data_IF_957682727742
#
_entry.id   IF_957682727742
#
_cell.length_a   1.000
_cell.length_b   1.000
_cell.length_c   1.000
_cell.angle_alpha   90.00
_cell.angle_beta   90.00
_cell.angle_gamma   90.00
#
_symmetry.space_group_name_H-M   'P 1'
#
loop_
_entity.id
_entity.type
_entity.pdbx_description
1 polymer ?
#
# COMPACT_ATOMS: atom_id res chain seq x y z
N UNK A 1 33.27 -12.34 -7.63
CA UNK A 1 32.68 -12.55 -6.41
C UNK A 1 32.21 -13.96 -7.25
N UNK A 2 32.26 -15.07 -6.16
CA UNK A 2 31.12 -16.40 -6.62
C UNK A 2 29.64 -15.56 -7.01
N UNK A 3 29.21 -15.96 -8.31
CA UNK A 3 27.66 -15.45 -8.26
C UNK A 3 26.68 -16.33 -7.73
N UNK A 4 26.16 -15.53 -6.61
CA UNK A 4 24.98 -16.50 -6.31
C UNK A 4 23.81 -16.70 -6.70
N UNK A 5 23.22 -18.19 -6.47
CA UNK A 5 22.38 -18.98 -7.12
C UNK A 5 20.65 -18.26 -7.39
N UNK A 6 21.19 -16.80 -7.78
CA UNK A 6 19.37 -15.89 -7.20
C UNK A 6 19.20 -15.83 -8.71
N UNK A 7 17.90 -15.91 -9.12
CA UNK A 7 17.33 -16.39 -10.27
C UNK A 7 16.29 -15.05 -10.79
N UNK A 8 16.18 -14.06 -11.51
CA UNK A 8 15.06 -13.84 -12.18
C UNK A 8 14.35 -14.31 -12.72
N UNK A 9 14.64 -15.44 -13.69
CA UNK A 9 13.62 -15.93 -14.26
C UNK A 9 12.29 -16.67 -12.97
N UNK A 10 12.90 -17.18 -12.24
CA UNK A 10 12.42 -18.12 -11.20
C UNK A 10 11.27 -16.62 -10.34
N UNK A 11 11.78 -16.01 -10.13
CA UNK A 11 11.04 -14.79 -9.59
C UNK A 11 9.91 -14.48 -10.65
N UNK A 12 9.95 -14.22 -12.01
CA UNK A 12 9.19 -14.05 -13.13
C UNK A 12 8.06 -15.15 -13.12
N UNK A 13 8.88 -16.52 -13.44
CA UNK A 13 7.84 -17.93 -13.16
C UNK A 13 6.94 -17.60 -11.93
N UNK A 14 7.55 -17.01 -10.68
CA UNK A 14 6.59 -16.89 -9.58
C UNK A 14 5.67 -15.91 -9.88
N UNK A 15 5.32 -14.48 -9.88
CA UNK A 15 4.99 -13.39 -9.96
C UNK A 15 3.48 -14.09 -10.74
N UNK A 16 4.05 -14.94 -12.34
CA UNK A 16 3.30 -15.16 -13.21
C UNK A 16 2.20 -15.89 -12.90
N UNK A 17 2.23 -16.36 -11.10
CA UNK A 17 1.19 -17.52 -10.83
C UNK A 17 0.05 -16.70 -10.11
N UNK A 18 0.33 -14.86 -10.43
CA UNK A 18 -0.61 -14.50 -9.70
C UNK A 18 -1.27 -13.11 -9.96
N UNK A 19 -2.00 -13.57 -11.64
CA UNK A 19 -1.99 -12.06 -12.50
C UNK A 19 -3.75 -12.42 -12.02
N UNK A 20 -4.05 -11.74 -11.11
CA UNK A 20 -5.22 -11.73 -10.28
C UNK A 20 -5.61 -10.82 -9.07
N UNK A 21 -6.33 -10.05 -9.28
CA UNK A 21 -6.59 -9.30 -7.93
C UNK A 21 -6.45 -10.00 -6.71
N UNK A 22 -5.79 -9.64 -5.25
CA UNK A 22 -5.70 -10.53 -4.43
C UNK A 22 -6.14 -9.68 -2.90
N UNK A 23 -7.41 -8.71 -3.10
CA UNK A 23 -7.77 -7.97 -2.56
C UNK A 23 -7.85 -8.13 -0.89
N UNK A 24 -7.26 -7.77 0.08
CA UNK A 24 -7.18 -8.20 1.82
C UNK A 24 -8.49 -8.72 2.26
N UNK A 25 -8.29 -9.81 2.65
CA UNK A 25 -9.58 -10.59 3.41
C UNK A 25 -10.75 -11.33 2.40
N UNK A 26 -10.48 -11.32 0.56
CA UNK A 26 -11.04 -12.30 -0.05
C UNK A 26 -10.46 -13.50 -0.35
N UNK A 27 -10.89 -14.18 -1.01
CA UNK A 27 -10.40 -15.95 -1.06
C UNK A 27 -10.05 -16.03 -2.35
N UNK A 28 -8.99 -14.22 -2.72
CA UNK A 28 -8.08 -14.54 -3.59
C UNK A 28 -7.29 -14.22 -3.12
N UNK A 29 -7.14 -13.33 -1.83
CA UNK A 29 -5.88 -13.35 -1.20
C UNK A 29 -5.84 -14.56 -0.26
N UNK A 30 -6.37 -15.42 0.10
CA UNK A 30 -6.47 -16.60 0.53
C UNK A 30 -5.39 -17.44 -0.40
N UNK A 31 -6.07 -17.71 -1.87
CA UNK A 31 -5.40 -18.14 -2.34
C UNK A 31 -3.69 -18.13 -3.01
N UNK A 32 -3.71 -16.77 -2.40
CA UNK A 32 -2.26 -16.04 -2.76
C UNK A 32 -1.44 -16.74 -2.03
N UNK A 33 -1.68 -16.71 -0.64
CA UNK A 33 -1.41 -17.20 0.51
C UNK A 33 -1.05 -18.42 0.41
N UNK A 34 -1.77 -19.43 -0.23
CA UNK A 34 -2.17 -20.90 -0.55
C UNK A 34 -0.62 -20.76 -1.33
N UNK A 35 -0.71 -20.14 -2.55
CA UNK A 35 0.25 -20.10 -3.37
C UNK A 35 1.97 -20.15 -2.77
N UNK A 36 1.71 -19.17 -2.14
CA UNK A 36 3.43 -18.73 -1.50
C UNK A 36 3.78 -19.71 -0.92
N UNK A 37 2.89 -20.40 0.14
CA UNK A 37 3.58 -20.90 1.19
C UNK A 37 3.30 -22.76 0.46
N UNK A 38 2.84 -22.95 -0.47
CA UNK A 38 3.24 -23.99 -1.69
C UNK A 38 5.01 -24.15 -2.11
N UNK A 39 4.88 -22.99 -2.98
CA UNK A 39 6.31 -22.42 -3.35
C UNK A 39 7.58 -22.72 -2.17
N UNK A 40 7.14 -22.01 -1.09
CA UNK A 40 8.07 -22.15 0.03
C UNK A 40 8.52 -23.55 0.51
N UNK A 41 7.38 -24.57 0.46
CA UNK A 41 7.14 -25.91 0.55
C UNK A 41 8.20 -26.36 -0.16
N UNK A 42 8.18 -26.09 -1.76
CA UNK A 42 8.81 -26.92 -2.86
C UNK A 42 10.28 -26.98 -3.08
N UNK A 43 10.71 -26.10 -1.89
CA UNK A 43 12.34 -26.08 -1.58
C UNK A 43 12.34 -26.31 -0.25
N UNK A 44 11.56 -26.76 0.49
CA UNK A 44 11.46 -27.58 1.85
C UNK A 44 11.93 -26.33 2.76
N UNK A 45 11.09 -25.37 2.68
CA UNK A 45 11.07 -24.44 3.64
C UNK A 45 9.54 -24.42 4.21
N UNK A 46 9.26 -24.64 5.57
CA UNK A 46 8.68 -24.38 6.63
C UNK A 46 7.75 -23.26 6.54
N UNK A 47 6.54 -23.04 6.42
CA UNK A 47 6.03 -21.39 6.79
C UNK A 47 4.71 -21.72 7.54
N UNK A 48 4.08 -20.77 8.40
CA UNK A 48 2.90 -21.06 9.13
C UNK A 48 1.77 -19.91 8.63
N UNK A 49 0.87 -19.86 8.72
CA UNK A 49 0.18 -18.42 8.45
C UNK A 49 -0.38 -18.21 10.00
N UNK A 50 -0.44 -16.58 9.77
CA UNK A 50 -0.64 -16.02 11.13
C UNK A 50 -1.84 -14.82 10.72
N UNK A 51 -3.49 -15.79 11.07
CA UNK A 51 -4.33 -15.25 10.53
C UNK A 51 -4.78 -13.67 11.70
N UNK A 52 -5.34 -12.89 11.07
CA UNK A 52 -5.29 -12.30 11.79
C UNK A 52 -7.37 -11.30 11.41
N UNK A 53 -8.12 -11.07 11.96
CA UNK A 53 -9.47 -10.03 11.96
C UNK A 53 -9.06 -8.27 11.80
N UNK A 54 -9.82 -7.68 10.57
CA UNK A 54 -9.54 -6.48 10.64
C UNK A 54 -10.95 -6.21 10.25
N UNK A 55 -11.38 -4.66 10.36
CA UNK A 55 -13.06 -4.24 9.56
C UNK A 55 -11.97 -3.60 8.39
N UNK A 56 -13.22 -3.10 7.43
CA UNK A 56 -13.41 -2.56 6.09
C UNK A 56 -14.63 -2.32 5.95
N UNK A 57 -14.55 -1.11 5.21
CA UNK A 57 -15.88 -0.82 4.49
C UNK A 57 -16.35 -1.85 2.89
N UNK A 58 -17.10 -2.07 2.60
CA UNK A 58 -17.88 -2.55 1.52
C UNK A 58 -18.58 -1.42 1.05
N UNK A 59 -18.87 -1.01 -0.18
CA UNK A 59 -20.03 -0.31 -1.16
C UNK A 59 -21.10 -1.34 -1.91
N UNK A 60 -22.20 -0.96 -0.78
CA UNK A 60 -23.15 -2.35 -1.82
C UNK A 60 -23.77 -0.91 -2.91
N UNK A 61 -23.60 0.45 -2.85
CA UNK A 61 -24.20 1.32 -3.82
C UNK A 61 -23.83 2.48 -3.81
N UNK A 62 -23.42 2.53 -5.28
CA UNK A 62 -22.45 4.38 -5.51
C UNK A 62 -23.44 4.75 -6.75
N UNK A 63 -24.20 5.83 -7.02
CA UNK A 63 -24.88 6.09 -8.31
C UNK A 63 -24.37 8.07 -8.10
N UNK A 64 -24.57 8.41 -9.15
CA UNK A 64 -24.65 9.60 -9.58
C UNK A 64 -25.35 9.63 -10.60
N UNK A 65 -26.56 10.86 -10.69
CA UNK A 65 -26.89 11.13 -12.07
C UNK A 65 -27.44 12.87 -11.82
N UNK A 66 -27.05 13.29 -12.43
CA UNK A 66 -28.38 14.79 -13.24
C UNK A 66 -29.51 14.40 -13.31
N UNK A 67 -30.30 15.57 -12.55
CA UNK A 67 -31.49 15.50 -12.86
C UNK A 67 -32.37 16.56 -13.53
N UNK A 68 -31.88 17.79 -13.48
CA UNK A 68 -32.08 18.94 -14.25
C UNK A 68 -31.18 19.58 -14.55
N UNK A 69 -30.85 20.15 -15.88
CA UNK A 69 -31.67 20.44 -17.02
C UNK A 69 -32.00 19.40 -18.01
N UNK A 70 -31.43 18.21 -17.90
CA UNK A 70 -31.66 16.97 -18.15
C UNK A 70 -31.69 15.82 -16.96
N UNK A 71 -32.09 14.49 -17.59
CA UNK A 71 -31.71 13.29 -17.33
C UNK A 71 -30.45 12.58 -17.53
N UNK A 72 -29.14 12.17 -16.86
CA UNK A 72 -28.53 11.45 -16.74
C UNK A 72 -27.62 10.71 -16.18
N UNK A 73 -27.52 9.42 -15.67
CA UNK A 73 -26.88 8.62 -15.00
C UNK A 73 -25.53 8.56 -15.32
N UNK A 74 -24.15 8.73 -14.27
CA UNK A 74 -22.99 8.73 -14.55
C UNK A 74 -22.32 7.64 -13.70
N UNK A 75 -21.04 6.92 -14.49
CA UNK A 75 -20.51 5.48 -13.34
C UNK A 75 -19.66 6.90 -12.41
N UNK A 76 -19.82 6.26 -11.49
CA UNK A 76 -19.69 6.34 -9.91
C UNK A 76 -18.94 5.66 -8.83
N UNK A 77 -17.72 6.12 -8.43
CA UNK A 77 -17.65 5.29 -7.22
C UNK A 77 -17.54 5.94 -5.62
N UNK A 78 -17.74 5.12 -4.91
CA UNK A 78 -18.17 5.43 -3.69
C UNK A 78 -16.86 5.93 -2.88
N UNK A 79 -16.94 6.75 -2.02
CA UNK A 79 -16.46 6.94 -0.71
C UNK A 79 -16.32 6.30 0.50
N UNK A 80 -15.50 5.79 1.10
CA UNK A 80 -15.43 5.27 2.04
C UNK A 80 -15.80 5.75 3.29
N UNK A 81 -15.92 5.22 4.99
CA UNK A 81 -16.06 5.90 5.75
C UNK A 81 -16.63 7.69 5.53
N UNK A 82 -17.45 8.09 4.68
CA UNK A 82 -18.38 8.35 4.37
C UNK A 82 -19.99 8.69 4.95
N UNK A 83 -20.61 9.63 5.17
CA UNK A 83 -22.30 9.10 4.90
C UNK A 83 -23.21 8.64 4.29
N UNK A 84 -23.86 7.41 4.88
CA UNK A 84 -24.82 6.73 3.74
C UNK A 84 -25.98 7.81 3.71
N UNK A 85 -26.93 7.26 2.24
CA UNK A 85 -27.90 8.27 2.31
C UNK A 85 -28.89 7.35 1.58
N UNK A 86 -30.29 7.53 1.94
CA UNK A 86 -31.38 6.70 1.89
C UNK A 86 -31.05 5.83 0.95
N UNK A 87 -32.11 4.89 0.29
CA UNK A 87 -31.90 4.19 -0.59
C UNK A 87 -32.11 4.67 -1.63
N UNK A 88 -33.16 5.39 -1.92
CA UNK A 88 -33.51 6.62 -3.03
C UNK A 88 -32.52 7.55 -3.34
N UNK A 89 -31.13 7.55 -2.74
CA UNK A 89 -30.29 8.68 -2.58
C UNK A 89 -30.82 9.86 -2.04
N UNK A 90 -30.32 11.05 -1.93
CA UNK A 90 -30.66 12.56 -2.20
C UNK A 90 -30.80 13.31 -3.16
N UNK A 91 -31.53 14.11 -3.44
CA UNK A 91 -31.16 15.28 -4.53
C UNK A 91 -31.70 16.56 -3.80
N UNK A 92 -30.78 17.24 -4.08
CA UNK A 92 -30.46 18.78 -3.91
C UNK A 92 -30.22 19.55 -5.69
N UNK A 93 -29.94 20.77 -5.69
CA UNK A 93 -29.02 21.65 -6.01
C UNK A 93 -27.61 21.40 -6.40
N UNK A 94 -27.36 21.35 -7.43
CA UNK A 94 -26.18 21.27 -7.53
C UNK A 94 -25.08 22.42 -8.16
N UNK A 95 -24.44 22.47 -7.79
CA UNK A 95 -22.22 23.16 -7.93
C UNK A 95 -21.76 22.64 -8.06
N UNK A 96 -21.09 23.39 -9.19
CA UNK A 96 -19.69 23.14 -9.29
C UNK A 96 -18.40 23.96 -8.82
N UNK A 97 -18.04 23.74 -7.54
CA UNK A 97 -17.14 24.57 -6.68
C UNK A 97 -15.51 24.47 -7.16
N UNK A 98 -15.28 24.27 -8.45
CA UNK A 98 -13.76 24.85 -8.75
C UNK A 98 -13.14 23.64 -7.90
N UNK A 99 -12.01 24.28 -7.19
CA UNK A 99 -10.88 23.90 -6.53
C UNK A 99 -11.48 24.05 -4.57
N UNK A 100 -12.70 24.19 -4.41
CA UNK A 100 -13.28 24.15 -3.41
C UNK A 100 -12.91 25.77 -1.90
N UNK A 101 -12.52 26.35 -2.64
CA UNK A 101 -12.05 27.87 -1.94
C UNK A 101 -13.24 28.54 -1.33
N UNK A 102 -12.72 29.35 -0.71
CA UNK A 102 -13.35 29.91 0.70
C UNK A 102 -14.46 30.92 -0.41
N UNK A 103 -14.43 31.06 -1.30
CA UNK A 103 -15.29 32.30 -2.28
C UNK A 103 -16.71 31.01 -2.60
N UNK A 104 -16.00 30.13 -3.82
CA UNK A 104 -16.65 29.16 -4.15
C UNK A 104 -17.20 28.20 -3.24
N UNK A 105 -17.12 28.26 -2.17
CA UNK A 105 -17.82 27.62 -0.75
C UNK A 105 -18.93 28.24 -0.18
N UNK A 106 -19.27 29.47 -0.30
CA UNK A 106 -20.24 30.54 0.20
C UNK A 106 -21.43 30.01 0.02
N UNK A 107 -21.23 29.39 -1.25
CA UNK A 107 -23.24 29.11 -1.29
C UNK A 107 -23.30 28.15 -1.10
N UNK A 108 -22.82 27.44 -0.86
CA UNK A 108 -22.88 25.43 -1.46
C UNK A 108 -24.04 25.31 -0.12
N UNK A 109 -24.59 25.51 1.16
CA UNK A 109 -25.01 25.08 1.80
C UNK A 109 -26.39 24.54 1.67
N UNK A 110 -26.33 23.30 1.77
CA UNK A 110 -27.57 22.21 1.16
C UNK A 110 -27.67 21.61 0.30
N UNK A 111 -26.48 22.24 -0.50
CA UNK A 111 -25.87 21.69 -2.01
C UNK A 111 -25.28 20.43 -2.52
N UNK A 112 -25.55 19.65 -3.15
CA UNK A 112 -24.78 18.40 -3.84
C UNK A 112 -22.91 19.44 -4.54
N UNK A 113 -22.14 19.12 -3.80
CA UNK A 113 -21.26 20.18 -4.30
C UNK A 113 -19.80 19.38 -5.45
N UNK A 114 -19.56 19.74 -6.49
CA UNK A 114 -18.72 19.14 -7.52
C UNK A 114 -17.08 19.54 -7.39
N UNK A 115 -16.37 19.27 -6.94
CA UNK A 115 -15.00 19.94 -7.06
C UNK A 115 -13.62 18.88 -7.45
N UNK A 116 -12.80 19.99 -8.50
CA UNK A 116 -11.65 19.59 -9.17
C UNK A 116 -10.63 18.80 -8.68
N UNK A 117 -10.49 17.59 -7.20
CA UNK A 117 -9.55 17.17 -6.67
C UNK A 117 -10.44 15.76 -5.94
N UNK A 118 -9.70 14.63 -5.68
CA UNK A 118 -9.75 13.90 -4.96
C UNK A 118 -10.04 14.39 -3.45
N UNK A 119 -11.11 14.18 -2.74
CA UNK A 119 -11.51 14.82 -1.22
C UNK A 119 -11.07 14.45 -0.53
N UNK A 120 -10.25 14.46 0.12
CA UNK A 120 -9.44 14.07 1.35
C UNK A 120 -9.84 14.38 3.02
N UNK A 121 -9.04 14.85 3.88
CA UNK A 121 -9.43 14.99 5.02
C UNK A 121 -9.73 16.57 5.28
N UNK A 122 -9.11 17.89 4.56
CA UNK A 122 -8.83 18.87 4.67
C UNK A 122 -10.32 19.77 3.35
N UNK A 123 -10.30 18.75 2.26
CA UNK A 123 -11.58 19.23 1.52
C UNK A 123 -12.66 18.53 2.31
N UNK A 124 -12.85 17.69 2.46
CA UNK A 124 -14.10 17.16 3.41
C UNK A 124 -14.50 18.03 4.58
N UNK A 125 -13.21 18.34 5.60
CA UNK A 125 -13.80 19.21 6.19
C UNK A 125 -14.00 20.55 6.43
N UNK A 126 -14.18 21.37 4.89
CA UNK A 126 -13.88 22.24 3.96
C UNK A 126 -15.84 22.16 3.68
N UNK A 127 -16.15 21.02 2.94
CA UNK A 127 -17.71 20.94 2.23
C UNK A 127 -18.63 20.23 3.49
N UNK A 128 -18.12 19.84 4.72
CA UNK A 128 -18.63 19.67 6.20
C UNK A 128 -18.88 21.09 6.45
N UNK A 129 -17.96 22.36 6.96
CA UNK A 129 -18.10 23.47 7.26
C UNK A 129 -19.05 24.41 6.74
N UNK A 130 -18.60 24.41 5.13
CA UNK A 130 -20.09 24.52 4.22
C UNK A 130 -21.38 24.83 4.17
N UNK A 131 -21.41 23.18 5.01
CA UNK A 131 -23.07 22.77 4.78
C UNK A 131 -22.97 22.27 3.65
N UNK A 132 -23.11 21.51 2.93
CA UNK A 132 -22.73 20.70 1.84
C UNK A 132 -23.97 19.55 2.21
N UNK A 133 -24.76 19.35 0.98
CA UNK A 133 -25.38 18.05 1.45
C UNK A 133 -24.62 16.87 0.81
N UNK A 134 -23.78 16.85 -0.30
CA UNK A 134 -22.62 15.73 -0.25
C UNK A 134 -22.19 16.40 -1.36
N UNK A 135 -21.05 15.56 -1.99
CA UNK A 135 -20.36 15.94 -2.45
C UNK A 135 -20.26 14.83 -3.86
N UNK A 136 -19.40 15.58 -4.80
CA UNK A 136 -18.93 14.43 -6.30
C UNK A 136 -17.20 15.56 -6.47
N UNK A 137 -16.33 14.23 -6.09
CA UNK A 137 -15.31 14.37 -6.93
C UNK A 137 -14.63 14.25 -8.43
N UNK A 138 -13.50 14.82 -8.85
CA UNK A 138 -13.30 14.76 -10.10
C UNK A 138 -11.90 13.88 -9.89
N UNK A 139 -12.09 12.93 -10.64
CA UNK A 139 -10.66 12.12 -11.34
C UNK A 139 -10.33 11.87 -12.47
N UNK A 140 -8.89 11.48 -13.13
CA UNK A 140 -8.79 11.15 -14.31
C UNK A 140 -8.99 12.12 -14.97
N UNK A 141 -7.96 12.01 -16.12
CA UNK A 141 -7.71 12.94 -17.24
C UNK A 141 -8.72 13.20 -18.67
N UNK A 142 -8.41 14.18 -19.25
CA UNK A 142 -9.24 14.47 -20.35
C UNK A 142 -8.94 13.66 -21.52
N UNK A 143 -7.71 12.55 -21.26
CA UNK A 143 -6.31 11.62 -22.67
C UNK A 143 -7.26 10.69 -22.19
N UNK A 144 -7.59 9.88 -21.12
CA UNK A 144 -8.35 8.77 -20.58
C UNK A 144 -9.39 7.71 -21.95
N UNK A 145 -8.87 6.65 -22.13
CA UNK A 145 -9.85 5.95 -22.86
C UNK A 145 -10.05 4.54 -22.08
N UNK A 146 -10.91 3.50 -22.36
CA UNK A 146 -11.26 2.52 -21.81
C UNK A 146 -11.18 2.35 -20.43
N UNK A 147 -10.68 1.60 -20.11
CA UNK A 147 -10.63 1.44 -18.58
C UNK A 147 -10.01 2.61 -17.64
N UNK A 148 -9.20 3.47 -17.96
CA UNK A 148 -8.73 4.47 -17.29
C UNK A 148 -9.90 5.52 -17.35
N UNK A 149 -11.27 5.56 -17.50
CA UNK A 149 -12.21 6.30 -17.69
C UNK A 149 -12.96 5.72 -16.36
N UNK A 150 -12.78 4.27 -15.65
CA UNK A 150 -12.93 4.16 -14.09
C UNK A 150 -13.30 5.35 -13.43
N UNK A 151 -13.87 6.07 -12.58
CA UNK A 151 -13.72 6.64 -11.58
C UNK A 151 -12.87 6.21 -10.57
N UNK A 152 -12.33 7.00 -9.61
CA UNK A 152 -11.71 6.65 -8.18
C UNK A 152 -12.41 7.37 -7.44
N UNK A 153 -12.18 7.24 -6.00
CA UNK A 153 -12.51 7.80 -5.06
C UNK A 153 -11.76 7.07 -3.87
N UNK A 154 -11.54 7.98 -2.74
CA UNK A 154 -11.35 7.72 -1.53
C UNK A 154 -11.73 7.29 -0.30
N UNK A 155 -11.12 6.93 1.18
CA UNK A 155 -12.00 7.23 1.86
C UNK A 155 -11.53 8.22 3.12
N UNK A 156 -11.89 8.67 3.75
CA UNK A 156 -11.93 9.75 5.07
C UNK A 156 -11.45 8.97 5.71
N UNK A 157 -10.05 9.30 6.38
CA UNK A 157 -9.45 8.61 7.37
C UNK A 157 -9.81 7.63 8.76
N UNK A 158 -9.64 7.16 9.17
CA UNK A 158 -10.63 6.15 9.88
C UNK A 158 -10.68 7.58 11.64
N UNK A 159 -9.85 7.66 11.90
CA UNK A 159 -9.52 8.49 13.10
C UNK A 159 -10.49 9.95 13.09
N UNK A 160 -10.97 10.64 11.70
CA UNK A 160 -11.55 12.00 11.30
C UNK A 160 -13.29 10.97 11.46
N UNK A 161 -13.15 9.50 10.98
CA UNK A 161 -14.79 9.19 10.87
C UNK A 161 -15.21 8.78 12.29
N UNK A 162 -14.20 8.62 12.92
CA UNK A 162 -14.08 8.27 14.84
C UNK A 162 -14.67 9.62 15.52
N UNK A 163 -14.06 10.71 15.18
CA UNK A 163 -14.69 12.08 15.70
C UNK A 163 -15.44 12.74 15.40
N UNK A 164 -16.26 12.29 14.33
CA UNK A 164 -17.82 12.65 14.05
C UNK A 164 -18.85 12.08 14.37
N UNK A 165 -19.79 12.56 14.38
CA UNK A 165 -21.13 12.09 14.63
C UNK A 165 -21.69 11.56 13.17
N UNK A 166 -22.74 10.35 13.30
CA UNK A 166 -22.96 10.02 11.70
C UNK A 166 -24.01 11.17 11.63
N UNK A 167 -24.49 11.60 12.35
CA UNK A 167 -25.44 12.90 11.63
C UNK A 167 -24.46 13.96 10.76
N UNK A 168 -23.06 14.54 11.22
CA UNK A 168 -22.55 15.25 10.67
C UNK A 168 -21.52 14.84 9.45
N UNK A 169 -21.87 13.34 9.06
CA UNK A 169 -20.99 12.73 7.96
C UNK A 169 -21.86 13.11 6.58
N UNK A 170 -21.04 13.91 5.54
CA UNK A 170 -22.10 14.14 4.13
C UNK A 170 -21.46 12.48 3.35
N UNK A 171 -21.83 12.23 2.75
CA UNK A 171 -21.95 11.42 1.53
C UNK A 171 -21.04 12.05 0.36
N UNK A 172 -20.33 11.10 -0.05
CA UNK A 172 -19.84 11.38 -1.41
C UNK A 172 -19.17 10.56 -2.89
N UNK A 173 -19.32 10.93 -3.73
CA UNK A 173 -19.09 9.97 -4.62
C UNK A 173 -17.93 10.25 -6.18
N UNK A 174 -16.71 9.25 -6.35
CA UNK A 174 -16.26 10.13 -7.33
C UNK A 174 -16.55 10.13 -8.79
N UNK A 175 -16.38 10.72 -9.74
CA UNK A 175 -16.92 10.97 -11.28
C UNK A 175 -15.67 10.81 -11.93
N UNK A 176 -15.91 10.54 -13.07
CA UNK A 176 -14.71 10.43 -14.32
C UNK A 176 -14.24 12.91 -15.08
N UNK A 177 -13.42 13.15 -15.18
CA UNK A 177 -13.20 14.36 -15.72
C UNK A 177 -14.02 14.61 -16.64
N UNK A 178 -14.16 13.64 -17.97
CA UNK A 178 -15.14 13.68 -19.52
C UNK A 178 -16.17 14.10 -18.73
N UNK A 179 -16.82 13.05 -17.58
CA UNK A 179 -18.56 13.28 -17.33
C UNK A 179 -18.52 14.38 -16.53
N UNK A 180 -17.67 14.96 -15.61
CA UNK A 180 -17.49 16.24 -15.22
C UNK A 180 -17.50 17.56 -16.05
N UNK A 181 -16.91 17.15 -17.06
CA UNK A 181 -16.90 18.40 -18.30
C UNK A 181 -18.43 18.28 -18.77
N UNK A 182 -18.97 17.11 -19.00
CA UNK A 182 -20.13 17.05 -19.73
C UNK A 182 -21.43 17.75 -18.79
N UNK A 183 -21.23 17.50 -17.52
CA UNK A 183 -22.05 18.01 -16.56
C UNK A 183 -22.08 19.68 -16.78
N UNK A 184 -20.69 20.23 -16.62
CA UNK A 184 -20.49 21.40 -16.29
C UNK A 184 -20.95 21.94 -17.58
N UNK A 185 -20.93 21.69 -18.81
CA UNK A 185 -21.00 22.11 -20.16
C UNK A 185 -22.78 22.34 -20.52
N UNK A 186 -23.35 21.08 -19.78
CA UNK A 186 -24.67 21.08 -19.66
C UNK A 186 -25.36 21.71 -19.04
N UNK A 187 -25.14 22.77 -18.21
CA UNK A 187 -25.23 23.65 -17.14
C UNK A 187 -26.23 22.85 -15.98
N UNK A 188 -25.71 21.04 -15.47
CA UNK A 188 -26.66 20.85 -14.55
C UNK A 188 -26.77 21.84 -13.40
N UNK A 189 -28.37 21.92 -12.99
CA UNK A 189 -28.72 22.48 -11.93
C UNK A 189 -29.02 21.66 -10.85
N UNK A 190 -29.39 20.38 -10.77
CA UNK A 190 -29.86 19.27 -9.93
C UNK A 190 -29.24 18.41 -9.95
N UNK A 191 -29.17 17.60 -9.16
CA UNK A 191 -28.61 16.18 -9.14
C UNK A 191 -29.13 15.36 -8.07
N UNK A 192 -29.41 13.85 -8.52
CA UNK A 192 -29.09 12.89 -6.66
C UNK A 192 -27.81 12.21 -6.95
N UNK A 193 -27.56 12.08 -5.81
CA UNK A 193 -26.47 11.00 -5.06
C UNK A 193 -26.89 9.79 -4.36
N UNK A 194 -26.46 8.82 -4.94
CA UNK A 194 -26.83 7.69 -3.51
C UNK A 194 -25.01 6.51 -3.31
N UNK A 195 -25.19 6.73 -2.21
CA UNK A 195 -23.77 6.31 -1.49
C UNK A 195 -24.61 5.24 -0.08
N UNK A 196 -24.18 3.88 -0.27
CA UNK A 196 -24.93 2.60 0.67
C UNK A 196 -23.38 2.21 0.91
N UNK A 197 -23.08 1.71 2.47
CA UNK A 197 -22.27 1.36 2.45
C UNK A 197 -22.08 0.72 3.79
N UNK A 198 -21.30 -0.27 4.59
CA UNK A 198 -21.47 -0.78 5.47
C UNK A 198 -19.88 -1.00 5.89
N UNK A 199 -19.69 -1.39 7.32
CA UNK A 199 -18.44 -2.14 8.37
C UNK A 199 -18.67 -3.47 7.87
N UNK A 200 -17.62 -4.68 7.21
CA UNK A 200 -17.84 -5.62 7.44
C UNK A 200 -16.37 -6.23 8.13
N UNK A 201 -16.57 -7.21 8.62
CA UNK A 201 -15.42 -7.88 9.03
C UNK A 201 -14.87 -8.52 7.85
N UNK A 202 -13.90 -8.69 8.25
CA UNK A 202 -12.76 -9.53 7.40
C UNK A 202 -11.41 -10.36 7.82
N UNK A 203 -11.20 -11.62 7.42
CA UNK A 203 -9.55 -11.98 7.76
C UNK A 203 -8.74 -12.02 7.00
N UNK A 204 -7.48 -11.55 6.96
CA UNK A 204 -6.30 -11.19 6.39
C UNK A 204 -4.83 -12.37 7.02
N UNK A 205 -3.94 -12.60 6.66
CA UNK A 205 -3.47 -13.09 7.12
C UNK A 205 -1.56 -12.91 6.69
N UNK A 206 -0.45 -12.95 7.71
CA UNK A 206 0.89 -12.93 7.40
C UNK A 206 1.32 -14.60 7.24
N UNK A 207 2.33 -14.75 6.42
CA UNK A 207 3.20 -15.99 5.95
C UNK A 207 4.37 -15.33 6.59
N UNK A 208 4.73 -16.84 7.82
CA UNK A 208 6.14 -16.97 8.13
C UNK A 208 6.69 -17.61 8.14
N UNK A 209 8.18 -17.21 7.44
CA UNK A 209 8.91 -18.39 7.19
C UNK A 209 10.23 -18.24 8.24
N UNK A 210 11.15 -19.25 9.05
CA UNK A 210 12.14 -18.58 9.69
C UNK A 210 13.41 -19.61 9.61
N UNK A 211 14.46 -19.43 9.37
CA UNK A 211 15.84 -19.84 8.76
C UNK A 211 16.52 -19.59 10.25
N UNK A 212 17.27 -20.67 10.93
CA UNK A 212 17.64 -20.09 12.54
C UNK A 212 18.96 -20.57 12.21
N UNK A 213 19.82 -18.44 12.93
CA UNK A 213 20.92 -18.78 12.90
C UNK A 213 22.11 -19.73 13.57
N UNK A 214 23.05 -19.51 13.17
CA UNK A 214 24.34 -20.79 14.20
C UNK A 214 24.66 -20.57 15.40
N UNK A 215 25.65 -19.30 15.07
CA UNK A 215 26.11 -18.64 16.45
C UNK A 215 25.83 -17.79 17.17
N UNK A 216 24.63 -16.39 16.39
CA UNK A 216 23.69 -15.89 16.52
C UNK A 216 22.55 -15.62 16.63
N UNK A 217 22.03 -16.93 17.13
CA UNK A 217 20.52 -17.37 16.52
C UNK A 217 19.23 -16.54 17.43
N UNK A 218 19.81 -16.01 18.59
CA UNK A 218 19.07 -15.39 19.11
C UNK A 218 18.90 -13.16 18.68
N UNK A 219 19.79 -13.13 17.46
CA UNK A 219 19.94 -11.89 16.38
C UNK A 219 18.75 -12.49 15.63
N UNK A 220 17.67 -11.42 15.06
CA UNK A 220 17.05 -11.31 13.86
C UNK A 220 16.76 -10.28 13.04
N UNK A 221 16.99 -10.72 11.48
CA UNK A 221 17.14 -9.90 10.95
C UNK A 221 15.57 -10.39 9.69
N UNK A 222 15.03 -9.48 9.49
CA UNK A 222 13.83 -9.44 8.84
C UNK A 222 13.28 -8.96 7.29
N UNK A 223 13.41 -9.93 6.37
CA UNK A 223 13.22 -9.87 5.45
C UNK A 223 11.62 -9.81 5.06
N UNK A 224 11.02 -8.65 4.30
CA UNK A 224 9.40 -8.50 4.43
C UNK A 224 9.29 -8.31 3.24
N UNK A 225 7.69 -8.25 2.28
CA UNK A 225 6.99 -7.72 1.50
C UNK A 225 5.71 -8.08 1.38
N UNK A 226 4.61 -7.34 0.97
CA UNK A 226 3.22 -7.54 1.39
C UNK A 226 3.02 -7.91 0.26
N UNK A 227 1.77 -9.08 0.23
CA UNK A 227 1.38 -10.12 -0.93
C UNK A 227 -0.35 -9.63 -1.43
N UNK A 228 -0.71 -8.56 -0.56
CA UNK A 228 -2.39 -8.51 -1.22
C UNK A 228 -1.86 -7.82 -2.44
N UNK A 229 -3.00 -6.95 -2.79
CA UNK A 229 -3.25 -5.89 -3.68
C UNK A 229 -4.50 -5.01 -3.49
N UNK A 230 -4.41 -3.97 -4.62
CA UNK A 230 -5.70 -3.01 -4.48
C UNK A 230 -6.47 -3.71 -5.88
N UNK A 231 -7.89 -3.31 -5.28
CA UNK A 231 -8.75 -3.86 -6.17
C UNK A 231 -8.68 -3.44 -7.69
N UNK A 232 -7.69 -2.46 -7.76
CA UNK A 232 -7.75 -1.74 -9.50
C UNK A 232 -6.61 -2.85 -10.12
N UNK A 233 -5.99 -3.45 -10.00
CA UNK A 233 -5.24 -3.80 -10.13
C UNK A 233 -4.45 -5.18 -9.75
N UNK A 234 -3.64 -6.38 -10.60
CA UNK A 234 -3.05 -7.73 -9.89
C UNK A 234 -1.64 -7.61 -9.05
N UNK A 235 -1.45 -6.58 -9.40
CA UNK A 235 -0.52 -5.50 -8.12
C UNK A 235 0.97 -6.62 -8.28
N UNK A 236 1.41 -6.79 -9.52
CA UNK A 236 2.52 -7.72 -9.85
C UNK A 236 3.86 -6.77 -9.40
N UNK A 237 3.72 -5.62 -9.48
CA UNK A 237 5.07 -4.53 -8.94
C UNK A 237 4.53 -3.78 -7.87
N UNK A 238 3.56 -3.84 -7.40
CA UNK A 238 3.21 -3.45 -6.16
C UNK A 238 2.36 -4.63 -5.28
N UNK A 239 2.30 -5.65 -4.65
CA UNK A 239 3.66 -5.96 -4.69
C UNK A 239 4.42 -7.57 -4.86
N UNK A 240 3.96 -8.08 -5.52
CA UNK A 240 4.49 -9.63 -5.68
C UNK A 240 5.53 -9.68 -6.40
N UNK A 241 6.58 -8.17 -6.65
CA UNK A 241 8.01 -8.43 -7.14
C UNK A 241 8.87 -8.75 -5.68
N UNK A 242 8.02 -8.07 -4.70
CA UNK A 242 8.80 -7.87 -3.79
C UNK A 242 8.65 -8.99 -3.15
N UNK A 243 7.41 -9.62 -2.64
CA UNK A 243 7.60 -10.93 -2.20
C UNK A 243 7.89 -11.98 -3.12
N UNK A 244 8.41 -11.67 -4.53
CA UNK A 244 9.11 -12.81 -5.17
C UNK A 244 10.86 -12.76 -4.60
N UNK A 245 11.41 -11.51 -4.29
CA UNK A 245 12.77 -11.23 -3.82
C UNK A 245 12.54 -11.61 -2.67
N UNK A 246 11.96 -11.34 -2.10
CA UNK A 246 11.91 -12.17 -0.23
C UNK A 246 11.77 -13.56 -0.64
N UNK A 247 11.41 -14.38 -1.59
CA UNK A 247 11.20 -15.74 -1.54
C UNK A 247 12.44 -16.33 -2.20
N UNK A 248 12.92 -15.66 -3.08
CA UNK A 248 14.54 -16.04 -3.73
C UNK A 248 15.36 -16.07 -3.14
N UNK A 249 15.17 -15.24 -2.43
CA UNK A 249 16.35 -14.85 -1.07
C UNK A 249 16.41 -15.94 -0.10
N UNK A 250 15.18 -15.95 0.60
CA UNK A 250 14.93 -17.23 1.26
C UNK A 250 15.13 -18.97 0.85
N UNK A 251 15.47 -18.99 -0.28
CA UNK A 251 15.68 -19.99 -1.21
C UNK A 251 17.35 -20.54 -0.94
N UNK A 252 18.21 -19.20 -1.61
CA UNK A 252 19.28 -19.10 -1.24
C UNK A 252 19.45 -19.60 0.54
N UNK A 253 19.04 -18.60 1.38
CA UNK A 253 19.70 -19.44 2.88
C UNK A 253 19.34 -20.49 2.96
N UNK A 254 18.09 -20.74 2.84
CA UNK A 254 17.74 -22.21 3.25
C UNK A 254 19.45 -23.57 2.82
N UNK A 255 19.92 -22.89 1.99
CA UNK A 255 21.11 -23.94 1.33
C UNK A 255 22.12 -22.97 1.70
N UNK A 256 21.82 -21.97 2.81
CA UNK A 256 23.23 -21.21 3.22
C UNK A 256 23.23 -20.71 4.36
N UNK A 257 23.42 -21.56 5.51
CA UNK A 257 22.70 -21.21 7.10
C UNK A 257 23.59 -19.64 7.11
N UNK A 258 22.78 -18.92 7.76
CA UNK A 258 23.39 -17.71 8.27
C UNK A 258 23.87 -17.87 9.76
N UNK A 259 24.37 -16.71 10.52
CA UNK A 259 24.81 -17.49 11.97
C UNK A 259 23.71 -16.37 12.90
N UNK A 260 23.28 -15.58 12.37
CA UNK A 260 21.49 -14.52 12.82
C UNK A 260 20.48 -15.29 11.96
N UNK A 261 19.84 -15.54 12.86
CA UNK A 261 17.86 -15.89 12.40
C UNK A 261 17.63 -15.31 11.36
N UNK A 262 17.28 -15.68 10.30
CA UNK A 262 16.36 -14.80 8.99
C UNK A 262 15.06 -15.13 9.46
N UNK A 263 14.10 -14.13 9.47
CA UNK A 263 12.63 -14.14 9.32
C UNK A 263 12.50 -13.56 7.88
N UNK A 264 11.35 -14.18 7.46
CA UNK A 264 10.68 -13.79 6.11
C UNK A 264 9.30 -13.86 5.90
N UNK A 265 8.53 -12.73 6.30
CA UNK A 265 7.52 -12.07 6.25
C UNK A 265 6.91 -11.74 5.03
N UNK A 266 5.75 -12.33 4.89
CA UNK A 266 4.49 -11.96 3.17
C UNK A 266 3.59 -11.80 3.99
N UNK A 267 3.33 -10.19 4.19
CA UNK A 267 2.27 -9.43 5.12
C UNK A 267 1.10 -9.35 4.11
N UNK A 268 -0.22 -9.53 4.60
CA UNK A 268 -1.38 -9.53 4.03
C UNK A 268 -2.17 -7.93 4.75
N UNK A 269 -3.11 -7.57 3.75
CA UNK A 269 -3.56 -6.43 4.31
C UNK A 269 -2.78 -4.89 4.48
N UNK A 270 -1.18 -4.52 3.54
CA UNK A 270 -0.84 -3.76 3.64
C UNK A 270 -1.48 -2.60 2.72
N UNK A 271 -2.36 -2.53 1.73
CA UNK A 271 -2.96 -1.87 1.48
C UNK A 271 -4.27 -0.97 1.95
N UNK A 272 -4.57 -1.91 3.42
CA UNK A 272 -6.04 -1.45 4.42
C UNK A 272 -4.92 -0.81 5.22
N UNK A 273 -3.43 -0.13 5.01
CA UNK A 273 -2.87 0.46 6.02
C UNK A 273 -2.11 -0.29 7.01
N UNK A 274 -0.97 -1.17 6.21
CA UNK A 274 0.23 -1.60 7.34
C UNK A 274 -0.97 -2.60 8.06
N UNK A 275 -1.54 -3.26 8.16
CA UNK A 275 -3.06 -3.87 9.06
C UNK A 275 -1.78 -5.46 9.49
N UNK A 276 -1.63 -6.09 8.37
CA UNK A 276 -0.64 -7.05 8.79
C UNK A 276 0.31 -6.79 9.29
N UNK A 277 1.56 -5.74 8.87
CA UNK A 277 2.97 -5.35 9.73
C UNK A 277 2.21 -5.12 11.35
N UNK A 278 1.36 -4.32 11.42
CA UNK A 278 0.84 -3.88 12.60
C UNK A 278 0.49 -4.65 13.29
N UNK A 279 -0.32 -6.58 13.41
CA UNK A 279 -0.86 -6.81 13.83
C UNK A 279 0.58 -8.17 14.26
N UNK A 280 1.63 -8.00 13.36
CA UNK A 280 2.71 -8.57 13.79
C UNK A 280 3.86 -8.17 14.74
N UNK A 281 3.37 -7.18 14.81
CA UNK A 281 4.61 -6.26 15.42
C UNK A 281 3.69 -7.02 17.23
N UNK A 282 2.07 -6.65 16.87
CA UNK A 282 1.38 -7.02 18.39
C UNK A 282 1.49 -7.86 18.63
N UNK A 283 1.53 -9.31 18.45
CA UNK A 283 1.45 -9.84 18.62
C UNK A 283 2.77 -11.01 18.93
N UNK A 284 4.34 -10.29 18.11
CA UNK A 284 5.67 -10.64 18.56
C UNK A 284 6.24 -9.49 19.11
N UNK A 285 5.16 -8.59 20.17
CA UNK A 285 6.02 -7.61 21.15
C UNK A 285 6.73 -8.22 22.01
N UNK A 286 7.20 -9.34 22.39
CA UNK A 286 7.84 -10.35 23.60
C UNK A 286 9.14 -10.11 22.68
N UNK A 287 9.21 -11.01 21.39
CA UNK A 287 10.42 -10.52 20.40
C UNK A 287 11.03 -10.10 19.94
N UNK A 288 10.50 -8.66 19.61
CA UNK A 288 11.03 -7.41 19.07
C UNK A 288 12.68 -6.85 19.10
N UNK A 289 12.56 -7.20 20.52
CA UNK A 289 14.37 -7.09 21.19
C UNK A 289 15.09 -7.52 20.29
N UNK A 290 14.72 -9.20 19.97
CA UNK A 290 15.50 -9.66 19.31
C UNK A 290 16.21 -9.02 17.84
N UNK A 291 14.95 -8.52 17.24
CA UNK A 291 15.53 -7.68 15.96
C UNK A 291 16.18 -6.86 15.72
N UNK A 292 17.14 -6.90 14.62
CA UNK A 292 18.43 -5.96 14.79
C UNK A 292 18.57 -4.71 13.94
N UNK A 293 17.37 -4.87 12.19
CA UNK A 293 16.90 -4.61 11.32
C UNK A 293 16.13 -5.44 10.23
N UNK A 294 15.04 -4.60 9.82
CA UNK A 294 13.97 -4.63 8.65
C UNK A 294 14.32 -4.24 7.70
N UNK A 295 15.01 -5.32 6.25
CA UNK A 295 14.35 -4.90 5.22
C UNK A 295 13.44 -4.98 4.53
N UNK A 296 12.82 -4.83 4.22
CA UNK A 296 11.23 -4.37 3.11
C UNK A 296 11.27 -4.04 1.96
N UNK A 297 10.57 -4.92 1.25
CA UNK A 297 10.76 -4.32 -0.67
C UNK A 297 9.44 -4.38 -0.85
N UNK A 298 9.21 -2.87 -1.49
CA UNK A 298 7.91 -2.60 -1.56
C UNK A 298 8.09 -1.70 -3.04
N UNK A 299 7.23 -2.02 -4.12
CA UNK A 299 7.34 -1.97 -5.62
C UNK A 299 8.82 -2.25 -5.91
N UNK A 300 8.96 -3.02 -6.50
CA UNK A 300 10.08 -3.51 -7.57
C UNK A 300 10.21 -4.67 -9.15
N UNK A 301 10.65 -4.56 -9.75
CA UNK A 301 11.14 -5.75 -10.69
C UNK A 301 10.26 -5.13 -11.82
N UNK A 302 10.51 -3.48 -12.25
CA UNK A 302 10.43 -2.84 -13.72
C UNK A 302 11.63 -2.39 -14.42
N UNK A 303 11.53 -2.90 -15.56
CA UNK A 303 12.66 -2.52 -16.29
C UNK A 303 13.25 -1.46 -16.19
N UNK A 304 12.77 -0.13 -16.74
CA UNK A 304 12.86 1.20 -16.79
C UNK A 304 12.62 1.70 -15.23
N UNK A 305 14.15 2.63 -14.69
CA UNK A 305 13.67 2.89 -13.62
C UNK A 305 15.27 2.38 -13.00
N UNK A 306 15.08 3.09 -11.58
CA UNK A 306 15.92 3.07 -10.48
C UNK A 306 15.92 2.68 -8.93
N UNK A 307 16.98 1.84 -8.31
CA UNK A 307 16.32 1.37 -7.20
C UNK A 307 16.70 2.94 -5.93
N UNK A 308 16.12 3.02 -5.29
CA UNK A 308 15.75 3.73 -3.88
C UNK A 308 15.69 2.77 -2.55
N UNK A 309 16.54 3.23 -1.74
CA UNK A 309 16.40 2.83 -0.33
C UNK A 309 15.97 3.55 0.52
N UNK A 310 14.75 3.69 0.74
CA UNK A 310 14.70 4.40 1.72
C UNK A 310 15.07 3.98 3.41
N UNK A 311 15.26 4.76 4.31
CA UNK A 311 16.43 4.25 5.70
C UNK A 311 15.30 4.95 6.67
N UNK A 312 14.57 4.24 7.24
CA UNK A 312 14.21 4.99 8.62
C UNK A 312 15.16 4.62 10.36
N UNK A 313 15.94 5.20 10.30
CA UNK A 313 17.35 4.79 11.46
C UNK A 313 18.13 6.01 11.20
N UNK A 314 18.96 5.80 11.82
CA UNK A 314 20.64 6.84 11.82
C UNK A 314 21.27 6.51 10.28
N UNK A 315 21.93 7.73 10.20
CA UNK A 315 22.07 8.09 8.58
C UNK A 315 23.33 6.96 8.22
N UNK A 316 23.97 6.57 9.15
CA UNK A 316 25.10 5.79 8.67
C UNK A 316 24.52 4.49 8.22
N UNK A 317 23.59 4.46 8.24
CA UNK A 317 22.78 3.11 7.56
C UNK A 317 22.77 2.97 6.26
N UNK A 318 22.68 4.26 5.74
CA UNK A 318 22.51 4.77 4.12
C UNK A 318 24.49 4.86 4.12
N UNK A 319 25.01 5.39 4.43
CA UNK A 319 26.48 5.13 4.35
C UNK A 319 27.13 3.72 3.88
N UNK A 320 26.20 2.66 5.01
CA UNK A 320 26.59 1.53 4.84
C UNK A 320 26.38 0.85 3.49
N UNK A 321 24.69 0.91 3.44
CA UNK A 321 24.22 0.31 2.24
C UNK A 321 24.83 0.78 0.95
N UNK A 322 25.33 1.81 0.65
CA UNK A 322 25.94 2.81 -0.22
C UNK A 322 27.01 1.69 -1.06
N UNK A 323 28.02 1.64 0.54
CA UNK A 323 28.62 0.99 0.44
C UNK A 323 29.00 -0.79 0.06
N UNK A 324 27.64 -1.47 0.56
CA UNK A 324 28.42 -3.19 -0.14
C UNK A 324 26.63 -2.81 -1.53
N UNK A 325 26.49 -1.57 -1.96
CA UNK A 325 25.50 -1.40 -3.39
C UNK A 325 27.11 -1.58 -4.61
N UNK A 326 27.91 -0.43 -3.56
CA UNK A 326 29.22 -0.33 -4.77
C UNK A 326 29.78 -1.95 -5.10
N UNK A 327 30.13 -2.74 -4.09
CA UNK A 327 30.10 -4.08 -4.25
C UNK A 327 30.06 -4.70 -5.32
N UNK A 328 28.68 -5.17 -5.05
CA UNK A 328 27.67 -5.53 -6.16
C UNK A 328 27.77 -5.06 -7.64
N UNK A 329 28.04 -4.02 -7.27
CA UNK A 329 28.03 -2.97 -8.92
C UNK A 329 26.61 -2.52 -9.08
N UNK A 330 25.57 -2.63 -8.47
CA UNK A 330 24.15 -2.68 -8.51
C UNK A 330 24.47 -1.01 -8.62
N UNK A 331 23.40 -0.32 -8.96
CA UNK A 331 23.58 1.10 -8.67
C UNK A 331 22.23 1.31 -7.76
N UNK A 332 22.32 2.44 -7.00
CA UNK A 332 21.21 2.75 -5.90
C UNK A 332 21.32 4.40 -5.31
N UNK A 333 19.88 5.00 -4.87
CA UNK A 333 20.33 5.98 -4.13
C UNK A 333 19.78 5.47 -3.08
N UNK A 334 20.25 6.37 -2.09
CA UNK A 334 19.56 6.35 -0.76
C UNK A 334 18.81 7.29 0.13
N UNK A 335 17.42 7.50 0.82
CA UNK A 335 17.10 8.37 1.13
C UNK A 335 16.51 8.38 2.93
N UNK A 336 17.26 8.91 3.78
CA UNK A 336 17.23 9.01 5.15
C UNK A 336 15.63 9.59 5.33
N UNK A 337 14.65 8.80 5.54
CA UNK A 337 13.48 8.87 6.01
C UNK A 337 12.19 8.14 6.58
N UNK A 338 10.81 8.61 6.83
CA UNK A 338 9.93 7.38 6.85
C UNK A 338 9.70 7.00 5.72
N UNK A 339 9.02 5.86 5.34
CA UNK A 339 8.72 5.67 3.70
C UNK A 339 7.35 4.93 4.45
N UNK A 340 6.24 5.19 3.52
CA UNK A 340 4.77 4.59 3.55
C UNK A 340 5.16 3.29 3.38
N UNK A 341 5.45 2.30 4.00
CA UNK A 341 5.11 0.75 4.06
C UNK A 341 5.85 0.33 5.13
N UNK A 342 5.44 -1.47 4.99
CA UNK A 342 5.38 -2.48 6.23
C UNK A 342 6.69 -2.03 7.04
N UNK A 343 7.85 -1.42 6.62
CA UNK A 343 8.83 -1.22 7.37
C UNK A 343 9.24 -0.18 8.72
N UNK A 344 7.85 0.80 8.16
CA UNK A 344 7.18 2.11 9.05
C UNK A 344 6.98 1.40 10.27
N UNK A 345 6.30 0.44 10.83
CA UNK A 345 5.89 -0.84 11.64
C UNK A 345 7.26 -1.33 12.09
N UNK A 346 8.18 -1.38 11.81
CA UNK A 346 9.10 -2.22 12.37
C UNK A 346 10.12 -1.03 13.32
N UNK A 347 10.53 0.70 12.29
CA UNK A 347 11.07 1.78 13.11
C UNK A 347 9.72 2.53 13.86
N UNK A 348 8.92 2.28 13.83
CA UNK A 348 7.56 2.48 15.31
C UNK A 348 7.97 2.14 16.54
N UNK A 349 8.78 0.91 16.45
CA UNK A 349 8.67 0.06 17.46
C UNK A 349 10.19 -0.35 17.90
N UNK A 350 11.09 1.12 17.37
CA UNK A 350 12.43 1.18 17.39
C UNK A 350 13.47 0.11 16.91
N UNK A 351 13.00 -0.55 15.90
CA UNK A 351 13.91 -1.13 14.61
C UNK A 351 14.30 -0.68 13.61
N UNK A 352 15.58 -0.42 13.62
CA UNK A 352 15.83 0.57 12.47
C UNK A 352 15.69 -0.47 11.12
N UNK A 353 15.13 -0.04 10.08
CA UNK A 353 14.01 -0.08 9.13
C UNK A 353 14.87 -0.14 7.54
N UNK A 354 14.54 -0.49 6.40
CA UNK A 354 14.85 0.07 5.47
C UNK A 354 13.74 -0.49 4.52
N UNK A 355 13.43 0.26 3.43
CA UNK A 355 12.39 -0.08 2.24
C UNK A 355 12.95 0.51 0.78
N UNK A 356 13.37 -1.20 0.16
CA UNK A 356 14.08 -1.20 -0.73
C UNK A 356 12.96 -1.23 -1.97
N UNK A 357 12.86 0.01 -2.85
CA UNK A 357 11.73 0.43 -3.72
C UNK A 357 12.68 0.43 -5.39
N UNK A 358 12.27 0.59 -6.58
CA UNK A 358 12.73 0.85 -7.77
C UNK A 358 11.44 1.63 -8.28
N UNK A 359 12.20 3.20 -9.18
CA UNK A 359 11.06 3.81 -9.70
C UNK A 359 10.41 2.80 -11.15
N UNK A 360 9.23 3.14 -10.92
CA UNK A 360 8.01 2.28 -12.18
C UNK A 360 6.91 3.04 -12.19
N UNK A 361 5.96 2.25 -13.01
CA UNK A 361 4.65 2.49 -13.63
C UNK A 361 3.10 1.97 -13.31
N UNK A 362 2.31 2.60 -13.15
CA UNK A 362 1.12 1.37 -13.25
C UNK A 362 0.84 1.34 -11.99
N UNK A 363 1.44 1.53 -10.60
CA UNK A 363 1.01 1.24 -9.24
C UNK A 363 -0.56 1.97 -9.07
N UNK A 364 -1.17 0.86 -8.09
CA UNK A 364 -2.63 0.90 -8.42
C UNK A 364 -3.72 1.39 -9.36
N UNK A 365 -3.09 1.21 -10.66
CA UNK A 365 -3.66 0.74 -11.76
C UNK A 365 -4.01 -0.85 -12.29
N UNK A 366 -4.66 -0.86 -13.63
CA UNK A 366 -5.00 -2.18 -13.93
C UNK A 366 -3.98 -2.20 -14.87
N UNK A 367 -2.88 -1.33 -14.86
CA UNK A 367 -1.22 -1.78 -16.01
C UNK A 367 -0.87 -2.17 -14.94
N UNK A 368 -0.57 -2.57 -13.87
CA UNK A 368 0.07 -2.99 -12.84
C UNK A 368 0.02 -4.27 -12.92
N UNK A 369 0.59 -4.82 -14.30
CA UNK A 369 0.96 -6.58 -14.81
C UNK A 369 2.18 -6.80 -14.65
N UNK A 370 2.20 -8.17 -14.90
CA UNK A 370 3.25 -8.70 -14.77
C UNK A 370 4.42 -8.47 -16.21
N UNK A 371 3.94 -8.07 -17.30
CA UNK A 371 4.54 -7.74 -18.81
C UNK A 371 5.09 -6.49 -18.16
N UNK A 372 4.99 -5.84 -17.47
CA UNK A 372 5.60 -4.33 -16.81
C UNK A 372 7.05 -5.41 -16.22
N UNK A 373 7.31 -6.38 -15.77
CA UNK A 373 8.28 -6.58 -14.80
C UNK A 373 9.45 -7.66 -15.68
N UNK A 374 10.33 -7.34 -15.56
CA UNK A 374 12.05 -8.11 -16.03
C UNK A 374 12.62 -9.01 -14.76
N UNK A 375 12.76 -10.12 -15.38
CA UNK A 375 13.64 -10.79 -14.57
C UNK A 375 15.60 -10.10 -14.73
N UNK A 376 15.51 -9.53 -15.35
CA UNK A 376 16.68 -8.80 -15.02
C UNK A 376 16.87 -8.07 -13.84
N UNK A 377 15.48 -7.24 -14.01
CA UNK A 377 15.25 -6.39 -12.64
C UNK A 377 15.12 -6.98 -11.37
N UNK A 378 14.18 -7.85 -11.32
CA UNK A 378 14.05 -8.93 -9.85
C UNK A 378 15.71 -9.65 -9.60
N UNK A 379 16.25 -10.18 -10.36
CA UNK A 379 17.24 -10.77 -9.84
C UNK A 379 18.41 -9.43 -9.69
N UNK A 380 18.55 -8.73 -9.87
CA UNK A 380 19.46 -7.28 -9.73
C UNK A 380 18.88 -6.91 -8.16
N UNK A 381 17.98 -6.73 -8.10
CA UNK A 381 17.24 -6.30 -6.66
C UNK A 381 17.36 -7.38 -5.82
N UNK A 382 17.21 -8.72 -5.92
CA UNK A 382 17.30 -9.87 -5.14
C UNK A 382 18.67 -9.90 -5.25
N UNK A 383 19.84 -9.76 -6.03
CA UNK A 383 20.74 -9.83 -5.53
C UNK A 383 21.47 -8.84 -4.49
N UNK A 384 21.36 -7.82 -4.64
CA UNK A 384 21.05 -6.28 -3.75
C UNK A 384 21.07 -6.72 -2.57
N UNK A 385 20.13 -6.92 -2.35
CA UNK A 385 19.52 -7.38 -0.86
C UNK A 385 19.90 -8.70 -0.14
N UNK A 386 19.92 -9.37 -1.12
CA UNK A 386 20.69 -11.06 -0.50
C UNK A 386 22.05 -10.74 -0.12
N UNK A 387 22.86 -9.51 -1.21
CA UNK A 387 24.22 -8.92 -0.64
C UNK A 387 24.37 -8.37 0.99
N UNK A 388 23.34 -7.54 1.00
CA UNK A 388 23.38 -7.17 2.36
C UNK A 388 22.80 -7.86 3.55
N UNK A 389 21.61 -8.77 3.14
CA UNK A 389 21.42 -9.52 4.16
C UNK A 389 22.39 -10.73 4.59
N UNK A 390 23.44 -10.66 3.96
CA UNK A 390 24.55 -12.48 3.83
C UNK A 390 25.25 -11.46 5.08
N UNK A 391 25.80 -10.29 4.60
CA UNK A 391 26.41 -9.11 5.16
C UNK A 391 26.58 -8.56 6.83
N UNK A 392 25.22 -7.87 6.99
CA UNK A 392 25.03 -8.47 8.02
C UNK A 392 24.36 -9.50 8.79
N UNK A 393 24.29 -10.70 8.04
CA UNK A 393 24.37 -11.82 8.89
C UNK A 393 25.70 -12.47 9.64
N UNK A 394 26.62 -12.38 8.86
CA UNK A 394 28.08 -12.16 9.11
C UNK A 394 28.73 -11.79 10.02
N UNK A 395 28.86 -10.41 10.25
CA UNK A 395 29.16 -9.63 11.03
C UNK A 395 28.61 -9.69 12.36
N UNK A 396 30.31 -9.65 13.62
CA UNK A 396 29.96 -9.87 15.19
C UNK A 396 28.77 -8.83 15.69
N UNK A 397 28.71 -7.51 15.10
CA UNK A 397 27.76 -6.50 15.72
C UNK A 397 27.33 -5.64 14.98
N UNK A 398 25.82 -5.16 14.57
CA UNK A 398 25.59 -4.37 14.20
C UNK A 398 26.51 -3.22 13.48
N UNK A 399 26.53 -2.56 12.64
CA UNK A 399 27.44 -1.37 12.19
C UNK A 399 26.66 -0.37 12.09
N UNK A 400 25.43 0.06 12.87
CA UNK A 400 24.95 1.09 13.02
C UNK A 400 23.89 1.24 14.59
N UNK A 401 24.23 2.18 15.32
CA UNK A 401 23.03 2.56 16.22
C UNK A 401 21.65 1.82 15.94
N UNK A 402 21.40 0.75 16.87
CA UNK A 402 20.14 0.14 17.39
C UNK A 402 18.55 0.90 18.16
N UNK A 403 19.04 2.37 17.03
CA UNK A 403 17.93 2.89 17.72
C UNK A 403 17.39 4.18 16.92
N UNK A 404 15.66 4.52 16.63
CA UNK A 404 15.13 5.66 15.80
C UNK A 404 15.69 6.86 16.15
N UNK A 405 16.45 7.34 15.27
CA UNK A 405 16.21 9.41 15.71
C UNK A 405 14.96 9.57 16.36
N UNK A 406 15.20 10.80 17.24
CA UNK A 406 13.77 11.57 17.68
C UNK A 406 13.03 12.13 16.64
N UNK A 407 13.66 13.05 15.47
CA UNK A 407 12.75 12.91 14.39
C UNK A 407 11.84 12.22 13.89
N UNK A 408 12.21 11.19 13.45
CA UNK A 408 11.36 9.82 12.75
C UNK A 408 10.74 9.30 14.01
N UNK A 409 10.86 9.21 15.21
CA UNK A 409 9.89 8.74 16.36
C UNK A 409 8.33 9.74 16.04
N UNK A 410 9.05 10.98 16.59
CA UNK A 410 7.95 12.10 15.97
C UNK A 410 7.14 11.70 14.77
N UNK A 411 7.67 11.77 13.48
CA UNK A 411 7.03 11.69 12.52
C UNK A 411 5.94 10.03 12.39
N UNK A 412 6.80 9.14 12.86
CA UNK A 412 5.97 8.07 12.64
C UNK A 412 4.69 7.85 13.85
N UNK A 413 4.70 8.63 15.19
CA UNK A 413 3.94 8.73 16.22
C UNK A 413 2.76 9.49 15.19
N UNK A 414 3.11 10.83 14.24
CA UNK A 414 2.15 11.30 13.96
C UNK A 414 1.25 9.96 12.46
N UNK A 415 2.08 9.99 12.06
CA UNK A 415 1.91 8.61 10.90
C UNK A 415 0.86 7.34 11.15
N UNK A 416 1.39 6.72 12.17
CA UNK A 416 -0.06 6.10 13.18
C UNK A 416 -1.11 6.32 14.01
N UNK A 417 -0.97 7.44 14.36
CA UNK A 417 -1.83 8.58 15.38
C UNK A 417 -1.38 7.92 16.60
N UNK A 418 -0.57 7.88 16.85
CA UNK A 418 -0.32 7.85 18.68
C UNK A 418 -0.52 9.41 19.24
#
# INVERSE_FOLDING_TARGET
MNKRNISGQRQMDFVSKFDFIREAGTDAEKKAAALIRKELSSFGMDSHLEEFPFYTWEIRKAAFAVTEPYYKEYQAEGYIRCGNTPEEGIEADFVYAENGDEISLSHVRGKIVMVNEIVRKDMYLKLLKAGAAGFVSITGTPVDEGEDRMPKAAGIPQKLFDSLNERELIQGVGIHYLDALEIVTKGASRARLTLLQEEVSRTSGNIVARIPGTDRAEEILTLTAHYDSVPQGPGAYDNMAGAAIIMEICRYFKEHQPRRTLEFIWFGAEEKGLLGSRDYIKVHESELDAHRFNMNVDLAGQLVGGNVIGVTGDSSICSMLTYLARETGIGMTTKNQIWGSDSNTFAWKGIPAMTLNRDGFGMHTHYDTVELLSAWSLERSAQLLCHIAESLAAIDSMPFPQEIPEEFKKQLDEYFGA
#
